data_IF_007473824501
#
_entry.id   IF_007473824501
#
_cell.length_a   1.000
_cell.length_b   1.000
_cell.length_c   1.000
_cell.angle_alpha   90.00
_cell.angle_beta   90.00
_cell.angle_gamma   90.00
#
_symmetry.space_group_name_H-M   'P 1'
#
loop_
_entity.id
_entity.type
_entity.pdbx_description
1 polymer ?
#
# COMPACT_ATOMS: atom_id res chain seq x y z
N UNK A 1 25.99 -21.16 -2.99
CA UNK A 1 26.22 -22.33 -2.96
C UNK A 1 25.49 -22.54 -5.26
N UNK A 2 26.04 -23.61 -5.70
CA UNK A 2 25.48 -24.39 -6.84
C UNK A 2 24.63 -25.37 -6.35
N UNK A 3 23.47 -24.95 -6.82
CA UNK A 3 22.18 -26.03 -6.78
C UNK A 3 21.79 -26.41 -8.17
N UNK A 4 21.31 -27.68 -7.88
CA UNK A 4 21.04 -28.10 -9.53
C UNK A 4 19.23 -27.49 -9.89
N UNK A 5 18.98 -27.94 -11.05
CA UNK A 5 17.19 -26.95 -11.86
C UNK A 5 16.62 -27.98 -10.63
N UNK A 6 16.82 -29.46 -10.87
CA UNK A 6 15.42 -30.19 -9.98
C UNK A 6 15.30 -29.44 -8.61
N UNK A 7 16.36 -29.33 -7.75
CA UNK A 7 16.03 -28.26 -6.59
C UNK A 7 15.47 -27.00 -6.72
N UNK A 8 16.27 -26.79 -7.37
CA UNK A 8 15.88 -24.96 -8.45
C UNK A 8 14.37 -25.14 -8.41
N UNK A 9 13.74 -25.77 -9.40
CA UNK A 9 11.99 -26.18 -9.85
C UNK A 9 11.37 -26.49 -8.15
N UNK A 10 12.15 -26.80 -7.00
CA UNK A 10 10.91 -27.21 -5.73
C UNK A 10 11.23 -25.66 -5.21
N UNK A 11 12.10 -25.00 -5.26
CA UNK A 11 12.41 -23.94 -3.70
C UNK A 11 11.98 -22.14 -4.44
N UNK A 12 12.16 -21.99 -5.85
CA UNK A 12 12.07 -21.05 -6.88
C UNK A 12 10.66 -20.09 -6.80
N UNK A 13 9.56 -21.51 -6.64
CA UNK A 13 7.73 -20.86 -6.30
C UNK A 13 7.59 -20.03 -7.93
N UNK A 14 8.32 -20.09 -8.71
CA UNK A 14 8.25 -20.07 -10.31
C UNK A 14 7.57 -20.80 -11.01
N UNK A 15 6.87 -20.32 -12.08
CA UNK A 15 6.66 -21.29 -13.43
C UNK A 15 7.62 -22.06 -13.95
N UNK A 16 8.49 -20.72 -14.49
CA UNK A 16 9.88 -20.95 -14.46
C UNK A 16 11.01 -20.75 -13.92
N UNK A 17 11.57 -21.33 -13.54
CA UNK A 17 12.25 -21.32 -12.25
C UNK A 17 13.77 -20.60 -12.90
N UNK A 18 13.62 -19.44 -11.97
CA UNK A 18 14.70 -18.70 -11.83
C UNK A 18 16.05 -19.39 -11.83
N UNK A 19 17.54 -19.08 -12.74
CA UNK A 19 18.25 -19.97 -12.00
C UNK A 19 19.40 -19.19 -10.92
N UNK A 20 18.63 -18.23 -9.97
CA UNK A 20 19.45 -17.72 -9.00
C UNK A 20 17.63 -17.54 -8.15
N UNK A 21 18.60 -17.72 -6.76
CA UNK A 21 17.79 -17.75 -5.71
C UNK A 21 18.83 -16.55 -4.61
N UNK A 22 18.18 -16.09 -3.80
CA UNK A 22 19.05 -15.17 -2.80
C UNK A 22 18.04 -15.71 -1.44
N UNK A 23 19.34 -15.91 -0.52
CA UNK A 23 18.76 -15.40 0.81
C UNK A 23 19.01 -13.88 1.44
N UNK A 24 17.77 -13.30 1.83
CA UNK A 24 17.95 -12.19 2.19
C UNK A 24 17.14 -11.90 3.87
N UNK A 25 17.82 -10.98 4.75
CA UNK A 25 17.52 -10.74 6.17
C UNK A 25 16.38 -9.63 5.79
N UNK A 26 15.30 -10.13 6.55
CA UNK A 26 14.12 -9.32 6.77
C UNK A 26 14.38 -7.90 7.15
N UNK A 27 14.04 -6.69 6.90
CA UNK A 27 14.53 -5.72 7.68
C UNK A 27 13.36 -5.43 9.15
N UNK A 28 14.21 -4.89 10.16
CA UNK A 28 13.86 -5.07 11.39
C UNK A 28 12.76 -3.83 11.87
N UNK A 29 12.95 -3.05 10.73
CA UNK A 29 11.96 -1.86 10.50
C UNK A 29 10.43 -2.33 10.65
N UNK A 30 10.06 -3.38 9.96
CA UNK A 30 8.77 -3.80 9.34
C UNK A 30 8.36 -4.24 10.79
N UNK A 31 8.49 -4.83 11.70
CA UNK A 31 8.11 -5.23 12.78
C UNK A 31 8.29 -4.39 14.37
N UNK A 32 8.86 -3.20 13.78
CA UNK A 32 9.28 -2.21 15.20
C UNK A 32 8.15 -1.33 15.24
N UNK A 33 6.46 -1.23 14.85
CA UNK A 33 5.52 -0.42 15.10
C UNK A 33 5.63 0.90 15.32
N UNK A 34 6.80 1.24 15.14
CA UNK A 34 7.24 2.78 15.50
C UNK A 34 7.81 3.13 14.17
N UNK A 35 6.44 3.92 13.84
CA UNK A 35 6.86 5.56 13.63
C UNK A 35 6.85 5.75 14.81
N UNK A 36 8.00 6.10 15.01
CA UNK A 36 8.25 6.30 16.41
C UNK A 36 7.63 7.28 16.70
N UNK A 37 6.90 6.85 18.22
CA UNK A 37 5.63 7.75 19.23
C UNK A 37 5.98 9.51 19.36
N UNK A 38 6.70 10.03 18.30
CA UNK A 38 7.14 11.83 18.26
C UNK A 38 6.68 12.02 16.99
N UNK A 39 6.15 13.53 17.24
CA UNK A 39 6.09 14.20 16.06
C UNK A 39 6.79 14.06 14.82
N UNK A 40 8.06 14.09 15.29
CA UNK A 40 9.34 13.90 14.17
C UNK A 40 9.39 13.23 13.46
N UNK A 41 9.21 11.60 13.54
CA UNK A 41 8.90 10.76 12.88
C UNK A 41 7.94 10.09 12.05
N UNK A 42 7.17 10.81 11.43
CA UNK A 42 6.11 11.03 10.71
C UNK A 42 6.69 11.58 9.15
N UNK A 43 7.00 9.80 8.24
CA UNK A 43 7.57 10.44 7.01
C UNK A 43 6.91 11.22 6.09
N UNK A 44 8.00 12.56 5.63
CA UNK A 44 7.59 13.57 5.09
C UNK A 44 7.23 13.01 3.24
N UNK A 45 5.99 13.78 2.93
CA UNK A 45 5.82 13.49 1.27
C UNK A 45 4.90 12.83 1.26
N UNK A 46 4.46 11.55 0.37
CA UNK A 46 2.75 10.79 0.14
C UNK A 46 3.49 9.90 0.92
N UNK A 47 2.46 8.99 1.79
CA UNK A 47 2.48 8.01 2.55
C UNK A 47 1.04 7.38 2.04
N UNK A 48 1.54 5.82 1.75
CA UNK A 48 0.19 5.11 1.54
C UNK A 48 -0.11 4.39 3.02
N UNK A 49 -1.46 4.08 3.45
CA UNK A 49 -2.04 2.94 4.09
C UNK A 49 -2.97 1.79 4.04
N UNK A 50 -2.75 0.49 3.82
CA UNK A 50 -3.58 -0.45 3.42
C UNK A 50 -4.14 -0.73 4.77
N UNK A 51 -5.29 -0.57 5.00
CA UNK A 51 -6.36 -1.42 5.41
C UNK A 51 -7.18 -2.57 5.01
N UNK A 52 -6.41 -3.83 6.02
CA UNK A 52 -6.66 -5.39 5.87
C UNK A 52 -6.78 -5.59 4.22
N UNK A 53 -5.57 -5.20 3.43
CA UNK A 53 -5.52 -5.72 2.03
C UNK A 53 -4.89 -7.21 1.67
N UNK A 54 -5.77 -8.64 1.74
CA UNK A 54 -5.37 -10.06 1.73
C UNK A 54 -5.09 -10.21 0.56
N UNK A 55 -5.23 -10.03 -0.39
CA UNK A 55 -4.45 -10.92 -1.75
C UNK A 55 -3.16 -10.07 -2.08
N UNK A 56 -2.46 -11.55 -2.10
CA UNK A 56 -1.10 -11.44 -2.01
C UNK A 56 -0.75 -10.90 -3.57
N UNK A 57 -1.37 -10.58 -4.86
CA UNK A 57 -1.14 -10.59 -6.10
C UNK A 57 -1.66 -9.17 -5.65
N UNK A 58 -2.34 -8.25 -5.26
CA UNK A 58 -2.67 -7.08 -5.27
C UNK A 58 -1.88 -6.04 -4.06
N UNK A 59 -1.44 -6.85 -3.13
CA UNK A 59 -0.44 -6.54 -2.53
C UNK A 59 0.76 -6.07 -2.86
N UNK A 60 1.43 -7.28 -3.97
CA UNK A 60 2.32 -7.08 -4.39
C UNK A 60 2.42 -5.61 -5.86
N UNK A 61 1.37 -5.95 -6.20
CA UNK A 61 0.98 -4.55 -7.30
C UNK A 61 1.26 -3.47 -7.23
N UNK A 62 0.72 -3.15 -5.54
CA UNK A 62 0.38 -1.71 -4.86
C UNK A 62 2.05 -1.29 -4.08
N UNK A 63 2.35 -2.09 -3.57
CA UNK A 63 4.40 -2.13 -3.43
C UNK A 63 4.57 -1.30 -4.89
N UNK A 64 4.87 -2.53 -5.75
CA UNK A 64 4.83 -1.82 -7.05
C UNK A 64 4.84 -0.33 -7.54
N UNK A 65 3.56 0.11 -7.76
CA UNK A 65 2.94 1.14 -8.04
C UNK A 65 3.28 2.20 -6.82
N UNK A 66 3.64 1.86 -5.99
CA UNK A 66 3.75 2.82 -4.51
C UNK A 66 5.59 3.22 -5.03
N UNK A 67 6.09 1.99 -5.12
CA UNK A 67 7.68 2.91 -6.08
C UNK A 67 7.79 3.31 -7.20
N UNK A 68 6.63 3.38 -8.36
CA UNK A 68 6.49 3.97 -9.07
C UNK A 68 6.22 5.41 -9.02
N UNK A 69 5.29 5.62 -8.17
CA UNK A 69 5.41 7.17 -7.56
C UNK A 69 6.07 7.28 -6.76
N UNK A 70 7.01 6.90 -6.36
CA UNK A 70 8.10 7.35 -5.52
C UNK A 70 7.34 7.57 -3.85
N UNK A 71 6.36 6.80 -3.22
CA UNK A 71 5.70 6.74 -2.12
C UNK A 71 6.81 6.83 -0.72
N UNK A 72 6.90 8.01 0.16
CA UNK A 72 7.94 7.29 1.03
C UNK A 72 7.72 6.31 1.82
N UNK A 73 6.41 6.11 2.22
CA UNK A 73 6.34 4.86 3.20
C UNK A 73 5.09 3.78 2.78
N UNK A 74 4.94 3.07 3.45
CA UNK A 74 3.48 1.93 2.98
C UNK A 74 3.06 1.48 4.14
N UNK A 75 1.89 2.02 5.00
CA UNK A 75 1.77 1.12 6.22
C UNK A 75 0.80 0.28 5.59
N UNK A 76 0.57 -0.97 6.74
CA UNK A 76 0.10 -1.63 6.55
C UNK A 76 -0.68 -2.33 7.75
N UNK A 77 -2.03 -2.61 7.67
CA UNK A 77 -2.46 -3.42 9.29
C UNK A 77 -2.18 -4.70 9.39
N UNK A 78 -1.92 -4.90 10.26
CA UNK A 78 -1.79 -6.43 10.89
C UNK A 78 -2.20 -7.68 10.50
N UNK A 79 -3.20 -7.38 10.11
CA UNK A 79 -4.27 -8.44 9.59
C UNK A 79 -3.93 -8.06 7.94
N UNK A 80 -3.31 -7.75 7.08
CA UNK A 80 -2.75 -7.76 5.83
C UNK A 80 -1.95 -8.97 5.53
N UNK A 81 -1.69 -9.29 3.96
CA UNK A 81 -1.20 -10.60 3.92
C UNK A 81 0.33 -10.38 3.99
N UNK A 82 0.93 -11.34 4.62
CA UNK A 82 2.46 -11.44 4.24
C UNK A 82 3.09 -10.86 3.32
N UNK A 83 4.11 -9.93 3.29
CA UNK A 83 4.33 -9.35 2.53
C UNK A 83 6.00 -9.76 1.71
N UNK A 84 6.10 -10.50 2.64
CA UNK A 84 7.28 -11.79 2.44
C UNK A 84 7.26 -12.72 1.91
N UNK A 85 5.76 -13.84 1.69
CA UNK A 85 5.41 -14.27 1.10
C UNK A 85 5.82 -14.60 -0.39
N UNK A 86 6.30 -15.97 -0.78
CA UNK A 86 6.79 -16.01 -2.33
C UNK A 86 5.68 -15.41 -3.30
N UNK A 87 4.46 -15.34 -3.08
CA UNK A 87 3.57 -14.74 -3.93
C UNK A 87 3.51 -13.15 -4.24
N UNK A 88 3.54 -12.21 -2.76
CA UNK A 88 4.18 -10.87 -2.54
C UNK A 88 4.94 -10.75 -3.34
N UNK A 89 6.06 -11.39 -2.97
CA UNK A 89 7.69 -11.30 -2.93
C UNK A 89 7.99 -11.19 -4.94
N UNK A 90 7.38 -11.90 -5.11
CA UNK A 90 7.25 -12.57 -7.03
C UNK A 90 6.47 -10.70 -7.62
N UNK A 91 5.36 -11.29 -6.91
CA UNK A 91 4.10 -10.10 -7.50
C UNK A 91 4.95 -8.32 -7.84
N UNK A 92 5.81 -8.02 -6.59
CA UNK A 92 6.87 -6.41 -6.48
C UNK A 92 7.39 -6.50 -7.72
N UNK A 93 7.96 -7.66 -8.19
CA UNK A 93 9.01 -7.60 -8.88
C UNK A 93 10.30 -6.75 -8.82
N UNK A 94 11.09 -6.71 -7.67
CA UNK A 94 11.76 -6.23 -6.69
C UNK A 94 11.45 -4.79 -5.75
N UNK A 95 10.19 -4.57 -6.26
CA UNK A 95 9.83 -2.90 -5.26
C UNK A 95 9.65 -3.28 -3.91
N UNK A 96 9.96 -4.48 -3.78
CA UNK A 96 10.14 -5.48 -1.85
C UNK A 96 11.62 -4.47 -1.12
N UNK A 97 12.36 -4.14 -2.23
CA UNK A 97 13.54 -4.01 -1.51
C UNK A 97 13.64 -1.98 -1.30
N UNK A 98 13.10 -1.30 -2.26
CA UNK A 98 12.92 -0.21 -2.31
C UNK A 98 11.84 0.68 -1.50
N UNK A 99 10.58 0.36 -1.09
CA UNK A 99 9.63 0.72 -0.64
C UNK A 99 9.59 0.10 0.76
N UNK A 100 9.41 1.17 1.55
CA UNK A 100 9.79 1.44 3.01
C UNK A 100 8.59 0.87 3.65
N UNK A 101 7.79 -0.43 4.02
CA UNK A 101 7.06 -0.99 4.15
C UNK A 101 6.49 -1.62 5.88
N UNK A 102 6.00 -1.03 6.54
CA UNK A 102 5.76 -0.58 7.80
C UNK A 102 4.48 -1.71 8.40
N UNK A 103 4.06 -2.31 9.05
CA UNK A 103 3.36 -2.59 10.26
C UNK A 103 2.77 -1.37 11.30
N UNK A 104 1.44 -1.36 11.37
CA UNK A 104 1.09 0.34 12.14
C UNK A 104 -0.46 -0.70 12.31
N UNK A 105 -1.02 0.38 13.53
CA UNK A 105 -2.32 0.77 13.70
C UNK A 105 -2.79 1.74 13.34
N UNK A 106 -3.48 1.18 11.79
CA UNK A 106 -3.73 2.08 11.04
C UNK A 106 -4.50 3.83 11.63
N UNK A 107 -5.79 3.52 12.48
CA UNK A 107 -6.54 4.55 13.32
C UNK A 107 -5.59 5.37 13.66
N UNK A 108 -4.70 4.87 14.93
CA UNK A 108 -3.38 6.02 15.22
C UNK A 108 -2.29 6.52 14.43
N UNK A 109 -1.98 6.21 13.36
CA UNK A 109 -1.10 6.50 12.31
C UNK A 109 -2.44 7.78 11.48
N UNK A 110 -3.24 7.55 11.34
CA UNK A 110 -4.31 9.01 11.18
C UNK A 110 -3.99 9.88 11.80
N UNK A 111 -4.20 9.62 13.10
CA UNK A 111 -4.39 10.77 14.12
C UNK A 111 -3.07 11.60 14.21
N UNK A 112 -1.83 10.54 14.09
CA UNK A 112 -0.85 11.38 14.23
C UNK A 112 -0.60 12.21 12.90
N UNK A 113 -0.89 11.84 11.98
CA UNK A 113 -0.63 12.56 10.47
C UNK A 113 -1.69 13.81 10.65
N UNK A 114 -2.72 14.17 11.24
CA UNK A 114 -3.44 14.59 11.42
C UNK A 114 -2.86 15.68 12.06
N UNK A 115 -2.39 14.95 13.50
CA UNK A 115 -1.82 15.87 14.79
C UNK A 115 -0.49 17.02 14.42
N UNK A 116 0.01 17.03 12.87
CA UNK A 116 1.21 17.45 12.21
C UNK A 116 0.60 18.33 11.24
N UNK A 117 -0.66 18.43 11.43
CA UNK A 117 -1.32 18.66 10.08
C UNK A 117 -1.55 18.50 8.67
N UNK A 118 -1.14 16.90 8.78
CA UNK A 118 -1.20 16.97 7.21
C UNK A 118 -2.06 15.50 7.09
N UNK A 119 -3.13 16.18 5.76
CA UNK A 119 -3.97 15.78 5.66
C UNK A 119 -3.85 13.84 5.72
N UNK A 120 -5.75 13.41 5.89
CA UNK A 120 -5.26 11.90 5.42
C UNK A 120 -6.77 12.08 4.93
N UNK A 121 -6.79 11.18 3.62
CA UNK A 121 -7.50 11.36 2.90
C UNK A 121 -7.88 9.30 2.27
N UNK A 122 -9.30 9.07 2.23
CA UNK A 122 -9.65 7.54 2.08
C UNK A 122 -9.97 7.60 1.13
N UNK A 123 -10.25 6.75 -0.04
CA UNK A 123 -10.72 6.01 -0.87
C UNK A 123 -11.92 5.43 -0.46
N UNK A 124 -13.05 6.27 -0.83
CA UNK A 124 -14.32 6.00 -0.53
C UNK A 124 -15.31 6.04 -2.36
N UNK A 125 -16.39 4.81 -1.88
CA UNK A 125 -17.59 5.22 -3.18
C UNK A 125 -18.66 5.93 -2.98
N UNK A 126 -18.77 7.07 -1.73
CA UNK A 126 -19.42 7.95 -1.47
C UNK A 126 -18.95 9.36 -1.35
N UNK A 127 -17.18 9.35 -1.30
CA UNK A 127 -16.11 10.50 -1.47
C UNK A 127 -16.18 11.56 -2.42
N UNK A 128 -15.75 12.31 -2.32
CA UNK A 128 -15.36 13.97 -3.39
C UNK A 128 -14.73 12.95 -4.40
N UNK A 129 -15.07 13.61 -5.81
CA UNK A 129 -14.06 13.39 -7.22
C UNK A 129 -12.94 13.64 -6.77
N UNK A 130 -12.06 12.73 -6.59
CA UNK A 130 -10.54 12.78 -7.17
C UNK A 130 -9.78 14.11 -7.54
N UNK A 131 -10.63 14.08 -8.83
CA UNK A 131 -10.45 15.08 -9.99
C UNK A 131 -10.40 16.38 -9.83
N UNK A 132 -11.29 16.99 -8.87
CA UNK A 132 -11.97 18.32 -8.13
C UNK A 132 -11.31 18.65 -6.61
N UNK A 133 -10.95 17.30 -5.89
CA UNK A 133 -10.68 17.53 -4.64
C UNK A 133 -9.15 18.26 -4.51
N UNK A 134 -8.67 18.82 -3.91
CA UNK A 134 -7.67 19.63 -3.37
C UNK A 134 -6.87 18.57 -2.58
N UNK A 135 -5.72 18.13 -3.54
CA UNK A 135 -4.67 17.02 -3.20
C UNK A 135 -3.40 18.00 -2.75
N UNK A 136 -3.08 16.83 -1.16
CA UNK A 136 -1.17 17.38 -0.85
C UNK A 136 -0.91 16.54 -1.09
N UNK A 137 0.50 17.23 -1.49
CA UNK A 137 2.06 15.93 -1.82
C UNK A 137 2.13 15.63 0.02
N UNK A 138 2.13 15.99 0.78
CA UNK A 138 2.55 15.78 2.05
C UNK A 138 1.53 14.90 2.86
N UNK A 139 0.72 13.67 2.74
CA UNK A 139 -0.63 13.18 2.93
C UNK A 139 -0.18 12.20 3.53
N UNK A 140 -1.23 11.57 4.09
CA UNK A 140 -1.83 9.66 3.62
C UNK A 140 -2.59 9.46 3.16
N UNK A 141 -2.70 8.72 2.10
CA UNK A 141 -3.86 8.03 1.51
C UNK A 141 -3.97 6.79 1.94
N UNK A 142 -5.56 6.13 2.46
CA UNK A 142 -5.57 5.51 3.06
C UNK A 142 -6.50 4.66 1.98
N UNK A 143 -6.13 2.93 1.33
CA UNK A 143 -6.78 2.25 0.45
C UNK A 143 -7.31 1.06 1.72
N UNK A 144 -8.57 1.11 0.94
CA UNK A 144 -9.10 -0.48 1.93
C UNK A 144 -8.98 -1.44 1.41
N UNK A 145 -10.12 -2.76 1.99
CA UNK A 145 -10.03 -4.01 1.44
C UNK A 145 -11.20 -4.04 0.62
N UNK A 146 -11.03 -5.03 -0.61
CA UNK A 146 -12.11 -5.52 -1.76
C UNK A 146 -13.48 -5.55 -1.49
N UNK A 147 -13.72 -6.19 -0.27
CA UNK A 147 -15.09 -6.47 0.31
C UNK A 147 -15.69 -5.47 1.04
N UNK A 148 -15.14 -5.00 2.05
CA UNK A 148 -15.52 -3.95 2.86
C UNK A 148 -15.08 -2.12 2.72
N UNK A 149 -14.27 -2.22 1.90
CA UNK A 149 -13.69 -0.58 1.88
C UNK A 149 -12.26 -0.37 3.18
N UNK A 150 -12.38 0.28 3.34
CA UNK A 150 -11.94 1.02 5.12
C UNK A 150 -12.53 1.06 5.71
N UNK A 151 -12.18 -0.10 7.07
CA UNK A 151 -12.80 0.31 8.37
C UNK A 151 -13.51 1.64 9.16
N UNK A 152 -15.14 1.75 9.82
CA UNK A 152 -15.28 2.90 10.47
C UNK A 152 -14.53 3.05 11.15
N UNK A 153 -13.38 1.91 11.82
CA UNK A 153 -12.40 3.40 12.56
C UNK A 153 -11.26 4.08 11.95
N UNK A 154 -11.37 3.77 10.67
CA UNK A 154 -10.46 4.79 10.10
C UNK A 154 -11.22 6.02 9.36
N UNK A 155 -12.51 5.35 8.83
CA UNK A 155 -13.44 6.47 8.27
C UNK A 155 -13.26 7.68 9.20
N UNK A 156 -13.18 7.53 10.42
CA UNK A 156 -13.62 8.54 11.44
C UNK A 156 -12.38 9.26 11.36
N UNK A 157 -11.27 8.89 10.72
CA UNK A 157 -9.82 9.66 11.10
C UNK A 157 -9.68 10.16 10.07
N UNK A 158 -10.93 10.18 8.51
CA UNK A 158 -10.07 11.12 7.42
C UNK A 158 -10.24 12.63 7.75
N UNK A 159 -9.61 13.01 6.71
CA UNK A 159 -9.47 14.58 6.64
C UNK A 159 -10.69 14.64 5.25
N UNK A 160 -10.83 13.54 4.59
CA UNK A 160 -11.91 14.00 3.31
C UNK A 160 -11.49 12.55 2.47
N UNK A 161 -12.65 11.95 2.25
CA UNK A 161 -13.03 10.81 1.41
C UNK A 161 -12.81 11.42 -0.20
N UNK A 162 -12.26 10.17 -0.72
CA UNK A 162 -11.87 10.45 -2.26
C UNK A 162 -12.48 9.45 -2.69
N UNK A 163 -13.28 9.87 -4.04
CA UNK A 163 -13.71 8.78 -5.14
C UNK A 163 -13.17 8.93 -6.46
N UNK A 164 -12.55 7.62 -6.56
CA UNK A 164 -12.41 7.52 -8.26
C UNK A 164 -13.85 7.56 -9.12
N UNK A 165 -14.38 8.54 -10.16
CA UNK A 165 -15.63 8.55 -10.72
C UNK A 165 -15.73 7.37 -11.84
N UNK A 166 -16.77 6.77 -11.81
CA UNK A 166 -17.45 6.10 -12.51
C UNK A 166 -17.59 6.55 -14.12
N UNK A 167 -17.17 6.11 -15.22
CA UNK A 167 -17.66 6.80 -16.66
C UNK A 167 -18.10 6.22 -17.39
N UNK A 168 -18.59 4.93 -16.53
CA UNK A 168 -19.85 4.00 -17.49
C UNK A 168 -21.37 4.33 -16.77
N UNK A 169 -22.07 4.03 -18.50
CA UNK A 169 -23.34 4.55 -18.22
C UNK A 169 -24.36 2.97 -16.79
N UNK A 170 -23.48 2.06 -17.47
CA UNK A 170 -23.64 0.97 -16.63
C UNK A 170 -22.18 0.09 -16.55
N UNK A 171 -22.38 -0.87 -15.45
CA UNK A 171 -20.58 -1.29 -15.23
C UNK A 171 -20.00 -1.76 -13.91
N UNK A 172 -19.13 -2.34 -13.64
CA UNK A 172 -18.37 -2.55 -12.28
C UNK A 172 -18.76 -1.21 -11.14
N UNK A 173 -19.20 -2.08 -9.86
CA UNK A 173 -19.02 -1.04 -8.92
C UNK A 173 -17.96 -0.63 -8.42
N UNK A 174 -17.14 -1.25 -8.21
CA UNK A 174 -15.62 -0.80 -7.71
C UNK A 174 -14.81 -1.22 -8.71
N UNK A 175 -13.55 -0.59 -8.51
CA UNK A 175 -12.19 -0.76 -8.79
C UNK A 175 -11.82 -1.88 -8.17
N UNK A 176 -10.45 -3.03 -8.39
CA UNK A 176 -9.38 -3.93 -7.66
C UNK A 176 -8.49 -2.72 -7.33
N UNK A 177 -8.54 -3.21 -6.07
CA UNK A 177 -7.95 -1.86 -4.93
C UNK A 177 -6.27 -1.82 -5.66
N UNK A 178 -5.41 -2.27 -6.18
CA UNK A 178 -4.41 -2.06 -6.39
C UNK A 178 -4.26 -0.75 -7.87
N UNK A 179 -5.76 -1.18 -8.80
CA UNK A 179 -5.79 -0.70 -10.01
C UNK A 179 -6.34 1.13 -9.35
N UNK A 180 -7.26 0.93 -8.35
CA UNK A 180 -7.76 2.20 -7.39
C UNK A 180 -6.43 2.95 -6.99
N UNK A 181 -5.41 2.36 -6.38
CA UNK A 181 -4.19 2.38 -5.53
C UNK A 181 -3.27 3.44 -6.95
N UNK A 182 -3.51 2.57 -8.26
CA UNK A 182 -2.32 3.44 -9.35
C UNK A 182 -3.06 4.52 -9.77
N UNK A 183 -4.21 4.33 -9.84
CA UNK A 183 -5.20 5.88 -10.51
C UNK A 183 -5.22 6.62 -9.53
N UNK A 184 -5.21 6.82 -8.16
CA UNK A 184 -5.19 7.64 -7.01
C UNK A 184 -3.66 8.20 -6.65
N UNK A 185 -2.26 7.18 -6.93
CA UNK A 185 -1.33 8.38 -6.84
C UNK A 185 -0.95 8.91 -8.19
N UNK A 186 -1.45 8.09 -9.07
CA UNK A 186 -1.05 8.95 -10.59
C UNK A 186 -1.42 10.56 -10.34
N UNK A 187 -3.24 10.82 -9.90
CA UNK A 187 -3.42 11.72 -9.98
C UNK A 187 -3.02 12.78 -8.63
N UNK A 188 -2.31 12.29 -7.54
CA UNK A 188 -1.60 12.78 -6.46
C UNK A 188 -0.50 13.07 -7.28
N UNK A 189 0.14 12.78 -7.81
CA UNK A 189 1.74 12.95 -8.54
C UNK A 189 1.48 14.06 -9.56
N UNK A 190 0.41 13.98 -10.10
CA UNK A 190 0.15 14.84 -11.76
C UNK A 190 0.10 16.42 -11.03
N UNK A 191 -0.10 16.58 -10.21
CA UNK A 191 -0.38 17.81 -10.15
C UNK A 191 1.13 18.63 -9.00
#
# INVERSE_FOLDING_TARGET
>A
EEVGEQAMSRISFCSTPSPVLALVRIPSWLRTGQCATGHRDCPEGLCLALDSVRDPGNMGTILRVADWFGVSAVFMSADCTDIYSPKVVQATMGSIFRVKTIEADIPSLCRQFRSVGRPVYGTLLDGESIYTSRLSCSSLVVMGNESNGISEAVRRELSAGLRIPSFAQSGAESLNVAVATAVTLSEFRRR
#
